data_IF_243350716024
#
_entry.id   IF_243350716024
#
_cell.length_a   1.000
_cell.length_b   1.000
_cell.length_c   1.000
_cell.angle_alpha   90.00
_cell.angle_beta   90.00
_cell.angle_gamma   90.00
#
_symmetry.space_group_name_H-M   'P 1'
#
loop_
_entity.id
_entity.type
_entity.pdbx_description
1 polymer ?
#
# COMPACT_ATOMS: atom_id res chain seq x y z
N UNK A 1 -3.78 73.90 -65.58
CA UNK A 1 -4.83 73.24 -66.25
C UNK A 1 -4.65 72.37 -67.12
N UNK A 2 -3.97 72.08 -68.27
CA UNK A 2 -3.76 70.80 -69.21
C UNK A 2 -3.51 69.99 -68.64
N UNK A 3 -1.87 69.80 -68.06
CA UNK A 3 -1.45 69.03 -67.26
C UNK A 3 -2.74 68.03 -66.38
N UNK A 4 -2.61 68.84 -65.30
CA UNK A 4 -4.28 68.10 -64.86
C UNK A 4 -5.60 67.71 -65.36
N UNK A 5 -5.71 68.03 -66.56
CA UNK A 5 -6.64 67.19 -67.48
C UNK A 5 -6.08 66.29 -68.22
N UNK A 6 -4.89 65.72 -68.58
CA UNK A 6 -3.74 64.52 -68.91
C UNK A 6 -4.38 63.62 -67.95
N UNK A 7 -3.69 64.07 -66.51
CA UNK A 7 -3.84 63.65 -64.92
C UNK A 7 -5.14 62.62 -65.01
N UNK A 8 -6.24 63.43 -65.18
CA UNK A 8 -8.09 62.85 -65.12
C UNK A 8 -7.59 61.73 -66.31
N UNK A 9 -7.64 62.11 -67.19
CA UNK A 9 -7.98 61.10 -68.67
C UNK A 9 -6.98 60.14 -68.35
N UNK A 10 -6.01 59.85 -67.89
CA UNK A 10 -4.95 58.79 -68.01
C UNK A 10 -5.51 57.58 -66.63
N UNK A 11 -5.86 58.61 -65.74
CA UNK A 11 -6.49 57.97 -64.60
C UNK A 11 -7.85 57.44 -64.98
N UNK A 12 -9.04 58.11 -66.00
CA UNK A 12 -10.22 57.53 -66.11
C UNK A 12 -10.19 56.08 -67.11
N UNK A 13 -8.87 56.27 -68.54
CA UNK A 13 -8.64 55.29 -68.99
C UNK A 13 -8.26 54.21 -68.00
N UNK A 14 -7.68 54.51 -66.77
CA UNK A 14 -7.37 52.90 -66.14
C UNK A 14 -8.40 52.50 -65.25
N UNK A 15 -9.30 53.65 -64.74
CA UNK A 15 -10.79 52.80 -64.18
C UNK A 15 -11.41 52.19 -65.21
N UNK A 16 -11.65 52.44 -66.26
CA UNK A 16 -11.95 52.23 -67.78
C UNK A 16 -11.42 50.93 -68.07
N UNK A 17 -10.37 50.66 -68.28
CA UNK A 17 -9.58 49.29 -68.50
C UNK A 17 -9.72 48.31 -67.49
N UNK A 18 -9.71 48.63 -66.01
CA UNK A 18 -10.03 47.66 -64.68
C UNK A 18 -11.46 47.21 -64.57
N UNK A 19 -12.23 48.30 -65.06
CA UNK A 19 -13.66 47.85 -64.68
C UNK A 19 -13.91 46.90 -66.15
N UNK A 20 -13.46 46.89 -67.41
CA UNK A 20 -13.71 46.25 -68.55
C UNK A 20 -13.26 44.59 -68.11
N UNK A 21 -12.08 44.81 -67.26
CA UNK A 21 -11.18 43.73 -66.52
C UNK A 21 -12.21 42.92 -65.61
N UNK A 22 -12.73 43.96 -64.75
CA UNK A 22 -13.90 42.83 -63.54
C UNK A 22 -14.72 42.14 -63.87
N UNK A 23 -15.92 43.42 -65.09
CA UNK A 23 -16.42 42.96 -66.12
C UNK A 23 -16.69 41.11 -66.65
N UNK A 24 -15.23 41.47 -67.32
CA UNK A 24 -14.49 39.81 -68.14
C UNK A 24 -14.92 38.63 -66.85
N UNK A 25 -13.71 39.01 -65.91
CA UNK A 25 -14.07 38.05 -64.80
C UNK A 25 -15.19 37.63 -64.23
N UNK A 26 -16.44 38.65 -64.18
CA UNK A 26 -17.55 38.39 -63.34
C UNK A 26 -18.19 37.54 -64.40
N UNK A 27 -18.01 37.93 -65.97
CA UNK A 27 -18.85 36.93 -67.14
C UNK A 27 -18.38 36.03 -67.03
N UNK A 28 -16.95 35.31 -66.73
CA UNK A 28 -16.49 33.71 -66.78
C UNK A 28 -16.97 32.95 -66.06
N UNK A 29 -17.12 31.64 -66.12
CA UNK A 29 -16.60 30.84 -65.25
C UNK A 29 -15.94 30.57 -63.93
N UNK A 30 -16.95 30.80 -62.76
CA UNK A 30 -15.91 30.75 -61.63
C UNK A 30 -15.25 29.82 -61.28
N UNK A 31 -14.28 30.23 -60.85
CA UNK A 31 -13.65 28.10 -60.47
C UNK A 31 -14.40 27.46 -59.37
N UNK A 32 -13.73 26.02 -59.61
CA UNK A 32 -14.46 25.03 -58.86
C UNK A 32 -14.63 25.00 -57.47
N UNK A 33 -13.44 26.04 -56.30
CA UNK A 33 -14.03 26.33 -54.85
C UNK A 33 -14.66 27.43 -54.71
N UNK A 34 -15.32 28.32 -55.99
CA UNK A 34 -16.27 28.68 -55.74
C UNK A 34 -17.71 28.59 -55.88
N UNK A 35 -17.74 27.23 -56.26
CA UNK A 35 -19.06 26.45 -56.84
C UNK A 35 -19.35 25.50 -55.65
N UNK A 36 -20.69 25.81 -54.96
CA UNK A 36 -21.03 24.95 -54.28
C UNK A 36 -20.96 23.20 -54.96
N UNK A 37 -20.89 22.23 -53.76
CA UNK A 37 -21.74 21.31 -54.38
C UNK A 37 -20.67 20.20 -55.24
N UNK A 38 -19.34 20.28 -55.49
CA UNK A 38 -18.22 20.16 -57.05
C UNK A 38 -18.26 18.43 -56.75
N UNK A 39 -18.44 18.00 -57.33
CA UNK A 39 -17.98 16.69 -57.59
C UNK A 39 -16.56 16.25 -58.38
N UNK A 40 -16.02 14.75 -58.35
CA UNK A 40 -14.50 15.07 -58.58
C UNK A 40 -14.33 15.26 -59.62
N UNK A 41 -15.15 15.15 -60.57
CA UNK A 41 -15.10 14.81 -61.76
C UNK A 41 -15.44 16.10 -62.96
N UNK A 42 -15.49 17.21 -61.97
CA UNK A 42 -15.82 18.67 -62.88
C UNK A 42 -14.79 19.43 -62.35
N UNK A 43 -13.41 19.04 -61.85
CA UNK A 43 -12.09 19.70 -61.34
C UNK A 43 -11.20 18.94 -61.47
N UNK A 44 -10.29 19.18 -62.18
CA UNK A 44 -8.80 18.82 -62.49
C UNK A 44 -8.17 17.97 -61.44
N UNK A 45 -7.50 16.79 -61.58
CA UNK A 45 -7.07 16.20 -60.96
C UNK A 45 -5.82 16.91 -59.99
N UNK A 46 -5.46 16.73 -58.64
CA UNK A 46 -4.70 17.21 -57.66
C UNK A 46 -4.92 18.68 -57.21
N UNK A 47 -6.12 19.17 -57.80
CA UNK A 47 -6.27 21.09 -57.40
C UNK A 47 -6.42 20.52 -56.14
N UNK A 48 -7.38 19.71 -55.29
CA UNK A 48 -7.70 19.80 -53.95
C UNK A 48 -6.33 20.22 -53.21
N UNK A 49 -4.87 19.44 -53.53
CA UNK A 49 -4.08 19.79 -52.70
C UNK A 49 -3.31 21.47 -53.00
N UNK A 50 -3.66 22.20 -53.72
CA UNK A 50 -3.36 23.13 -54.23
C UNK A 50 -4.11 24.50 -52.83
N UNK A 51 -5.13 24.04 -53.05
CA UNK A 51 -6.24 25.16 -52.01
C UNK A 51 -6.22 24.29 -50.26
N UNK A 52 -6.21 25.79 -49.82
CA UNK A 52 -6.46 25.92 -48.47
C UNK A 52 -8.04 25.65 -48.00
N UNK A 53 -8.43 24.26 -48.08
CA UNK A 53 -9.65 23.94 -47.67
C UNK A 53 -9.64 23.34 -45.76
N UNK A 54 -10.41 24.48 -45.33
CA UNK A 54 -10.95 24.32 -43.68
C UNK A 54 -12.06 22.84 -43.58
N UNK A 55 -11.55 21.69 -43.30
CA UNK A 55 -12.59 20.33 -43.16
C UNK A 55 -12.29 20.35 -41.77
N UNK A 56 -13.96 20.35 -40.93
CA UNK A 56 -13.72 19.55 -39.83
C UNK A 56 -14.03 18.03 -39.72
N UNK A 57 -12.77 17.83 -38.95
CA UNK A 57 -12.09 16.74 -39.07
C UNK A 57 -13.33 15.53 -37.36
N UNK A 58 -13.64 14.63 -37.67
CA UNK A 58 -14.76 13.94 -36.74
C UNK A 58 -13.70 12.81 -36.23
N UNK A 59 -13.16 13.56 -34.94
CA UNK A 59 -11.98 12.19 -34.64
C UNK A 59 -11.16 12.45 -33.74
N UNK A 60 -10.64 12.02 -32.10
CA UNK A 60 -10.24 12.22 -31.67
C UNK A 60 -8.34 11.83 -32.09
N UNK A 61 -7.63 13.14 -32.54
CA UNK A 61 -6.41 12.51 -32.97
C UNK A 61 -5.12 11.84 -32.07
N UNK A 62 -4.73 10.99 -32.14
CA UNK A 62 -3.64 10.73 -30.52
C UNK A 62 -2.33 11.90 -30.88
N UNK A 63 -1.97 12.18 -29.85
CA UNK A 63 -1.08 12.97 -29.94
C UNK A 63 0.38 12.18 -29.76
N UNK A 64 1.36 13.14 -30.15
CA UNK A 64 2.96 12.51 -30.94
C UNK A 64 2.84 12.41 -29.52
N UNK A 65 4.36 11.43 -29.52
CA UNK A 65 4.98 11.00 -28.65
C UNK A 65 5.66 12.14 -27.25
N UNK A 66 5.07 12.15 -26.13
CA UNK A 66 5.87 13.11 -25.44
C UNK A 66 7.01 13.26 -25.41
N UNK A 67 7.69 14.36 -25.15
CA UNK A 67 9.23 14.81 -25.21
C UNK A 67 9.87 13.93 -24.12
N UNK A 68 10.94 12.81 -24.41
CA UNK A 68 11.50 11.99 -23.20
C UNK A 68 12.35 12.74 -22.40
N UNK A 69 12.52 13.77 -22.60
CA UNK A 69 13.18 15.44 -21.43
C UNK A 69 11.99 15.15 -20.39
N UNK A 70 10.83 15.13 -20.26
CA UNK A 70 9.99 15.60 -19.89
C UNK A 70 9.76 14.20 -18.84
N UNK A 71 9.36 13.04 -19.57
CA UNK A 71 9.77 12.26 -19.01
C UNK A 71 10.36 11.96 -18.20
N UNK A 72 11.45 12.00 -18.19
CA UNK A 72 12.25 11.70 -17.46
C UNK A 72 13.07 13.00 -16.61
N UNK A 73 12.23 13.87 -16.41
CA UNK A 73 12.28 14.74 -15.39
C UNK A 73 11.53 14.12 -14.73
N UNK A 74 10.15 14.11 -14.82
CA UNK A 74 9.44 13.40 -13.83
C UNK A 74 9.48 12.24 -13.55
N UNK A 75 10.24 11.03 -13.73
CA UNK A 75 10.44 9.79 -13.50
C UNK A 75 11.53 10.34 -12.14
N UNK A 76 12.56 11.22 -12.57
CA UNK A 76 13.85 11.76 -11.76
C UNK A 76 13.16 12.15 -10.50
N UNK A 77 12.00 12.96 -10.13
CA UNK A 77 11.44 13.66 -9.15
C UNK A 77 11.01 12.69 -8.74
N UNK A 78 9.45 11.86 -9.30
CA UNK A 78 8.87 10.48 -8.32
C UNK A 78 9.64 9.48 -7.68
N UNK A 79 11.02 9.54 -8.18
CA UNK A 79 12.31 9.17 -7.32
C UNK A 79 12.36 9.31 -6.14
N UNK A 80 12.78 10.84 -6.47
CA UNK A 80 13.08 11.29 -5.77
C UNK A 80 12.38 12.06 -4.07
N UNK A 81 11.08 11.97 -4.55
CA UNK A 81 9.96 12.45 -3.40
C UNK A 81 9.20 10.89 -2.91
N UNK A 82 10.08 9.65 -3.52
CA UNK A 82 9.33 8.31 -3.44
C UNK A 82 7.73 8.37 -3.21
N UNK A 83 7.33 8.83 -4.51
CA UNK A 83 5.80 8.79 -4.97
C UNK A 83 5.91 7.73 -5.74
N UNK A 84 5.55 6.28 -5.07
CA UNK A 84 5.12 5.15 -5.95
C UNK A 84 3.58 4.91 -6.10
N UNK A 85 3.16 4.35 -6.68
CA UNK A 85 1.91 3.72 -6.84
C UNK A 85 1.84 2.62 -7.13
N UNK A 86 2.52 1.27 -6.26
CA UNK A 86 2.91 0.02 -6.12
C UNK A 86 2.15 -0.53 -5.23
N UNK A 87 1.38 -1.84 -5.74
CA UNK A 87 0.66 -2.62 -4.67
C UNK A 87 1.42 -2.57 -3.85
N UNK A 88 0.87 -2.74 -2.22
CA UNK A 88 1.16 -3.13 -1.08
C UNK A 88 0.69 -4.90 -0.79
N UNK A 89 1.67 -5.10 -0.10
CA UNK A 89 1.20 -6.72 0.36
C UNK A 89 0.71 -6.53 1.49
N UNK A 90 -0.79 -7.28 1.32
CA UNK A 90 -1.86 -6.98 2.55
C UNK A 90 -1.26 -8.58 3.54
N UNK A 91 -0.60 -7.54 5.08
CA UNK A 91 -0.83 -7.87 6.24
C UNK A 91 -1.64 -9.20 6.08
N UNK A 92 -1.88 -10.28 6.59
CA UNK A 92 -2.63 -10.95 7.40
C UNK A 92 -2.86 -10.52 8.61
N UNK A 93 -4.16 -9.80 8.55
CA UNK A 93 -4.56 -9.39 9.94
C UNK A 93 -3.58 -10.14 11.18
N UNK A 94 -3.32 -9.61 11.97
CA UNK A 94 -2.32 -10.27 13.39
C UNK A 94 -3.30 -10.03 13.78
N UNK A 95 -4.05 -10.80 14.70
CA UNK A 95 -4.88 -10.40 15.99
C UNK A 95 -3.77 -9.30 16.74
N UNK A 96 -4.96 -8.38 16.92
CA UNK A 96 -4.32 -7.06 17.84
C UNK A 96 -4.01 -7.87 19.33
N UNK A 97 -2.89 -7.63 19.21
CA UNK A 97 -2.15 -8.23 20.94
C UNK A 97 -3.37 -7.07 21.47
N UNK A 98 -3.70 -8.35 21.95
CA UNK A 98 -5.28 -8.00 23.22
C UNK A 98 -4.60 -7.28 23.96
N UNK A 99 -5.62 -5.46 23.96
CA UNK A 99 -4.93 -4.41 24.48
C UNK A 99 -5.25 -4.39 25.99
N UNK A 100 -3.99 -4.27 26.55
CA UNK A 100 -4.00 -4.34 28.23
C UNK A 100 -5.48 -4.03 28.74
N UNK A 101 -6.25 -4.71 29.56
CA UNK A 101 -7.28 -4.23 30.26
C UNK A 101 -7.71 -3.02 30.39
N UNK A 102 -8.37 -2.21 30.09
CA UNK A 102 -8.48 -0.73 30.85
C UNK A 102 -8.88 -0.83 32.19
N UNK A 103 -7.56 -0.43 32.77
CA UNK A 103 -8.27 -0.90 34.55
C UNK A 103 -9.62 0.32 34.88
N UNK A 104 -10.88 -0.81 34.82
CA UNK A 104 -11.81 0.05 34.95
C UNK A 104 -11.81 0.45 36.86
N UNK A 105 -11.51 1.96 36.92
CA UNK A 105 -11.85 2.28 38.54
C UNK A 105 -13.62 2.20 39.16
N UNK A 106 -13.46 0.65 39.14
CA UNK A 106 -14.74 0.81 40.21
C UNK A 106 -14.60 0.86 41.50
N UNK A 107 -14.33 2.13 41.82
CA UNK A 107 -14.51 2.73 43.42
C UNK A 107 -15.18 1.88 44.89
N UNK A 108 -15.25 0.57 44.21
CA UNK A 108 -15.53 -0.14 45.48
C UNK A 108 -14.78 -0.27 46.83
N UNK A 109 -15.07 -0.16 47.69
CA UNK A 109 -14.44 -0.27 49.07
C UNK A 109 -14.02 -1.53 49.28
N UNK A 110 -13.53 -2.27 48.63
CA UNK A 110 -12.72 -3.89 49.10
C UNK A 110 -11.70 -3.67 50.02
N UNK A 111 -11.89 -4.61 51.09
CA UNK A 111 -10.96 -4.81 52.25
C UNK A 111 -9.32 -5.31 51.47
N UNK A 112 -8.34 -5.02 52.10
CA UNK A 112 -7.20 -5.14 51.45
C UNK A 112 -7.00 -7.09 51.74
N UNK A 113 -7.80 -7.71 52.55
CA UNK A 113 -8.01 -8.86 53.27
C UNK A 113 -8.44 -9.73 52.00
N UNK A 114 -10.09 -8.93 51.67
CA UNK A 114 -10.51 -9.57 50.82
C UNK A 114 -10.07 -9.51 48.98
N UNK A 115 -9.13 -8.27 49.07
CA UNK A 115 -8.40 -7.88 47.56
C UNK A 115 -7.03 -9.79 47.46
N UNK A 116 -6.63 -9.76 48.83
CA UNK A 116 -5.76 -10.79 48.85
C UNK A 116 -6.51 -12.48 48.47
N UNK A 117 -7.53 -12.45 49.12
CA UNK A 117 -8.13 -13.65 48.91
C UNK A 117 -8.92 -14.10 47.82
N UNK A 118 -9.23 -13.00 47.06
CA UNK A 118 -9.47 -12.80 45.76
C UNK A 118 -8.55 -13.28 44.64
N UNK A 119 -7.53 -12.54 44.98
CA UNK A 119 -6.18 -12.41 44.31
C UNK A 119 -5.75 -13.95 44.48
N UNK A 120 -5.71 -15.19 44.99
CA UNK A 120 -5.41 -15.79 45.96
C UNK A 120 -6.13 -17.14 45.35
N UNK A 121 -7.55 -17.07 45.59
CA UNK A 121 -8.40 -17.73 44.31
C UNK A 121 -8.79 -17.72 43.51
N UNK A 122 -7.95 -16.53 42.37
CA UNK A 122 -7.90 -15.99 41.22
C UNK A 122 -6.39 -16.82 40.73
N UNK A 123 -5.60 -16.88 41.60
CA UNK A 123 -4.26 -17.79 41.42
C UNK A 123 -4.41 -19.40 40.94
N UNK A 124 -5.53 -19.88 41.86
CA UNK A 124 -5.75 -21.01 42.18
C UNK A 124 -6.72 -21.31 40.92
N UNK A 125 -7.55 -19.80 40.26
CA UNK A 125 -8.00 -20.74 39.29
C UNK A 125 -7.68 -20.04 38.03
N UNK A 126 -6.37 -20.33 38.15
CA UNK A 126 -5.40 -19.52 36.63
C UNK A 126 -5.78 -20.62 35.26
N UNK A 127 -6.88 -21.40 34.77
CA UNK A 127 -6.75 -21.51 33.96
C UNK A 127 -8.25 -21.56 32.94
N UNK A 128 -9.13 -20.83 33.52
CA UNK A 128 -10.32 -20.34 32.85
C UNK A 128 -10.75 -18.40 32.71
N UNK A 129 -9.83 -18.10 31.64
CA UNK A 129 -10.07 -16.51 31.22
C UNK A 129 -11.46 -16.78 31.32
N UNK A 130 -12.12 -16.30 32.34
CA UNK A 130 -13.80 -15.58 32.26
C UNK A 130 -14.13 -14.58 31.19
N UNK A 131 -14.32 -15.52 29.71
CA UNK A 131 -14.63 -14.77 29.15
C UNK A 131 -16.28 -14.50 28.65
N UNK A 132 -16.63 -13.67 28.41
CA UNK A 132 -17.78 -13.53 28.23
C UNK A 132 -18.82 -14.36 28.09
N UNK A 133 -19.86 -14.94 28.92
CA UNK A 133 -20.58 -16.21 29.14
C UNK A 133 -22.04 -16.31 28.27
N UNK A 134 -22.13 -15.12 27.19
CA UNK A 134 -23.10 -14.77 26.31
C UNK A 134 -21.99 -15.26 25.01
N UNK A 135 -21.21 -14.62 25.07
CA UNK A 135 -19.88 -14.94 23.96
C UNK A 135 -19.78 -16.52 23.56
N UNK A 136 -19.50 -17.52 24.89
CA UNK A 136 -19.24 -18.70 24.60
C UNK A 136 -20.74 -19.50 24.72
N UNK A 137 -21.65 -18.80 24.91
CA UNK A 137 -23.09 -19.20 24.34
C UNK A 137 -23.59 -19.31 23.13
N UNK A 138 -23.10 -18.12 22.41
CA UNK A 138 -23.18 -17.64 21.27
C UNK A 138 -22.18 -18.91 20.32
N UNK A 139 -21.10 -18.83 20.70
CA UNK A 139 -20.32 -19.68 19.65
C UNK A 139 -20.19 -21.14 19.95
N UNK A 140 -20.90 -22.01 20.95
CA UNK A 140 -21.69 -23.01 21.05
C UNK A 140 -22.46 -23.10 20.43
N UNK A 141 -23.73 -22.50 20.26
CA UNK A 141 -24.88 -22.50 19.29
C UNK A 141 -23.82 -22.49 17.75
N UNK A 142 -23.10 -21.42 17.39
CA UNK A 142 -22.46 -21.83 16.23
C UNK A 142 -22.24 -22.83 15.45
N UNK A 143 -21.26 -23.18 16.32
CA UNK A 143 -20.73 -24.41 15.83
C UNK A 143 -21.50 -25.61 16.05
N UNK A 144 -23.04 -25.64 16.63
CA UNK A 144 -24.06 -26.87 16.52
C UNK A 144 -24.72 -26.03 15.18
N UNK A 145 -24.85 -25.26 14.95
CA UNK A 145 -25.14 -24.72 13.59
C UNK A 145 -24.40 -25.44 11.90
N UNK A 146 -23.16 -25.11 12.81
CA UNK A 146 -22.04 -25.49 11.29
C UNK A 146 -22.31 -26.87 10.72
N UNK A 147 -21.91 -27.51 12.25
CA UNK A 147 -21.78 -28.73 12.38
C UNK A 147 -23.00 -29.79 10.97
N UNK A 148 -24.44 -29.04 11.55
CA UNK A 148 -25.54 -29.60 10.87
C UNK A 148 -25.48 -28.90 9.55
N UNK A 149 -25.15 -27.80 9.01
CA UNK A 149 -24.54 -27.53 8.04
C UNK A 149 -23.71 -28.21 6.98
N UNK A 150 -22.36 -28.60 7.31
CA UNK A 150 -21.23 -28.96 6.86
C UNK A 150 -21.99 -30.65 6.96
N UNK A 151 -22.92 -31.31 7.99
CA UNK A 151 -23.26 -32.72 7.71
C UNK A 151 -24.26 -32.52 6.13
N UNK A 152 -25.32 -31.52 6.00
CA UNK A 152 -26.33 -31.42 5.28
C UNK A 152 -25.24 -31.36 3.58
N UNK A 153 -24.62 -30.53 3.68
CA UNK A 153 -23.68 -30.25 2.73
C UNK A 153 -22.82 -31.70 1.88
N UNK A 154 -22.62 -32.52 2.77
CA UNK A 154 -21.91 -33.58 2.88
C UNK A 154 -20.65 -33.55 3.01
N UNK A 155 -20.32 -32.67 3.43
CA UNK A 155 -18.76 -32.04 4.09
C UNK A 155 -18.30 -31.27 2.79
N UNK A 156 -19.14 -30.93 1.76
CA UNK A 156 -18.70 -30.04 1.01
C UNK A 156 -18.18 -28.80 1.15
N UNK A 157 -17.84 -28.31 1.89
CA UNK A 157 -17.78 -26.89 1.83
C UNK A 157 -16.28 -26.36 2.15
N UNK A 158 -16.29 -25.23 2.25
CA UNK A 158 -14.65 -24.46 2.45
C UNK A 158 -13.97 -24.63 4.32
N UNK A 159 -12.92 -25.09 4.04
CA UNK A 159 -12.61 -25.41 5.44
C UNK A 159 -12.25 -24.14 6.66
N UNK A 160 -12.30 -23.84 7.61
CA UNK A 160 -12.66 -22.69 8.68
C UNK A 160 -11.07 -22.18 8.31
N UNK A 161 -11.15 -20.66 8.06
CA UNK A 161 -10.28 -19.79 8.41
C UNK A 161 -9.19 -20.56 9.71
N UNK A 162 -7.75 -20.87 9.29
CA UNK A 162 -6.64 -21.20 10.36
C UNK A 162 -6.93 -20.09 11.35
N UNK A 163 -7.23 -20.28 12.78
CA UNK A 163 -6.74 -19.44 14.02
C UNK A 163 -5.85 -20.16 14.32
N UNK A 164 -4.60 -18.85 14.90
CA UNK A 164 -3.57 -19.19 15.19
C UNK A 164 -3.71 -19.71 17.10
N UNK A 165 -3.83 -20.84 17.02
CA UNK A 165 -4.11 -21.43 18.45
C UNK A 165 -2.41 -22.01 18.99
N UNK A 166 -2.33 -21.24 20.53
CA UNK A 166 -1.50 -21.56 21.41
C UNK A 166 -1.84 -22.96 22.24
N UNK A 167 -1.54 -24.04 22.23
CA UNK A 167 -1.23 -25.17 22.91
C UNK A 167 -0.20 -24.88 23.86
N UNK A 168 -0.42 -25.42 25.03
CA UNK A 168 0.95 -25.31 26.14
C UNK A 168 0.52 -26.89 26.43
N UNK A 169 2.11 -27.34 25.93
CA UNK A 169 2.43 -28.64 25.73
C UNK A 169 3.51 -29.05 27.35
N UNK A 170 3.20 -29.92 28.23
CA UNK A 170 3.86 -30.20 29.25
C UNK A 170 5.12 -31.21 29.15
N UNK A 171 6.19 -31.52 30.01
CA UNK A 171 7.26 -32.04 29.57
C UNK A 171 6.73 -33.12 30.36
N UNK A 172 6.12 -34.29 29.49
CA UNK A 172 5.56 -35.60 30.03
C UNK A 172 6.42 -36.69 29.49
N UNK A 173 6.56 -37.88 29.14
CA UNK A 173 7.17 -39.01 28.77
C UNK A 173 5.99 -38.64 27.41
N UNK A 174 6.30 -39.53 26.01
CA UNK A 174 5.27 -39.42 25.01
C UNK A 174 4.66 -40.96 25.30
N UNK A 175 4.94 -41.70 26.11
CA UNK A 175 4.29 -42.64 26.66
C UNK A 175 2.40 -42.25 27.34
N UNK A 176 2.66 -41.37 27.78
CA UNK A 176 1.00 -40.53 28.35
C UNK A 176 0.24 -40.18 27.13
N UNK A 177 0.93 -40.04 25.92
CA UNK A 177 -0.27 -39.27 25.40
C UNK A 177 -0.50 -40.76 24.07
N UNK A 178 0.07 -41.72 24.61
CA UNK A 178 -0.58 -43.44 23.70
C UNK A 178 -1.52 -44.08 24.30
N UNK A 179 -2.01 -44.39 23.11
CA UNK A 179 -2.90 -45.05 23.78
C UNK A 179 -3.23 -46.34 24.62
N UNK A 180 -4.02 -46.58 25.87
CA UNK A 180 -4.11 -47.87 27.00
C UNK A 180 -3.62 -48.84 25.62
N UNK A 181 -2.59 -49.38 25.55
CA UNK A 181 -2.23 -50.96 25.28
C UNK A 181 -0.95 -51.55 26.12
N UNK A 182 -1.42 -52.71 25.53
CA UNK A 182 -0.69 -53.48 26.58
C UNK A 182 1.46 -53.64 25.63
N UNK A 183 1.11 -53.15 24.92
CA UNK A 183 2.83 -52.50 24.35
C UNK A 183 2.81 -51.23 24.37
N UNK A 184 3.63 -50.57 24.88
CA UNK A 184 4.72 -49.43 24.65
C UNK A 184 5.60 -49.10 23.80
N UNK A 185 5.84 -48.27 22.79
CA UNK A 185 6.35 -48.10 21.34
C UNK A 185 7.38 -47.12 21.54
N UNK A 186 6.84 -45.92 22.18
CA UNK A 186 7.41 -44.98 22.28
C UNK A 186 8.52 -44.89 23.86
N UNK A 187 9.56 -44.35 24.18
CA UNK A 187 10.50 -43.92 25.04
C UNK A 187 10.85 -42.61 24.99
N UNK A 188 10.56 -41.77 24.68
CA UNK A 188 11.44 -40.59 24.21
C UNK A 188 10.14 -39.58 24.83
N UNK A 189 10.53 -38.27 25.80
CA UNK A 189 9.50 -36.86 25.74
C UNK A 189 9.11 -36.31 24.50
N UNK A 190 8.08 -35.81 25.22
CA UNK A 190 7.12 -34.99 24.44
C UNK A 190 8.21 -33.41 24.16
N UNK A 191 8.56 -33.29 24.85
CA UNK A 191 9.32 -31.80 24.72
C UNK A 191 10.84 -32.28 23.68
N UNK A 192 11.08 -31.48 22.63
CA UNK A 192 12.31 -31.66 22.83
C UNK A 192 13.61 -31.12 22.74
N UNK A 193 14.59 -31.22 22.99
CA UNK A 193 15.88 -30.92 23.85
C UNK A 193 16.36 -29.20 23.16
N UNK A 194 16.04 -28.75 22.46
CA UNK A 194 15.91 -27.65 21.89
C UNK A 194 14.67 -26.34 22.88
N UNK A 195 13.61 -26.97 23.45
CA UNK A 195 12.51 -26.63 23.79
C UNK A 195 13.04 -26.21 25.33
N UNK A 196 13.50 -27.60 25.85
CA UNK A 196 14.30 -27.95 27.09
C UNK A 196 15.44 -26.57 27.17
N UNK A 197 16.03 -26.78 26.73
CA UNK A 197 17.31 -26.18 26.59
C UNK A 197 17.84 -25.28 25.26
N UNK A 198 17.55 -24.01 25.21
CA UNK A 198 17.56 -22.99 23.91
C UNK A 198 18.88 -23.38 23.29
N UNK A 199 18.92 -23.56 21.60
CA UNK A 199 19.99 -24.13 21.73
C UNK A 199 21.22 -22.37 21.86
N UNK A 200 21.72 -23.61 22.38
CA UNK A 200 23.42 -22.14 22.32
C UNK A 200 23.97 -21.61 21.34
N UNK A 201 23.66 -20.71 20.95
CA UNK A 201 24.26 -19.91 19.30
C UNK A 201 25.22 -20.07 18.74
N UNK A 202 26.64 -18.96 19.16
CA UNK A 202 27.58 -18.58 19.10
C UNK A 202 28.19 -19.56 21.02
N UNK A 203 28.96 -20.47 20.49
CA UNK A 203 30.11 -20.70 21.73
C UNK A 203 30.50 -19.35 22.64
N UNK A 204 30.41 -19.56 23.86
CA UNK A 204 30.28 -18.24 24.70
C UNK A 204 31.86 -18.13 25.09
N UNK A 205 32.26 -16.97 24.02
CA UNK A 205 33.53 -16.73 24.59
C UNK A 205 33.60 -16.30 25.92
N UNK A 206 34.65 -15.80 26.85
CA UNK A 206 34.63 -14.61 27.27
C UNK A 206 35.10 -13.96 26.97
N UNK A 207 35.01 -12.64 27.43
CA UNK A 207 35.67 -10.76 26.95
C UNK A 207 37.03 -10.67 26.80
N UNK A 208 38.16 -11.58 27.71
CA UNK A 208 39.50 -11.84 27.96
C UNK A 208 39.58 -13.19 26.74
N UNK A 209 38.96 -13.65 26.09
CA UNK A 209 38.96 -14.72 25.09
C UNK A 209 39.25 -14.55 23.47
N UNK A 210 38.20 -13.09 23.77
CA UNK A 210 38.20 -12.79 22.27
C UNK A 210 38.65 -11.58 21.88
N UNK A 211 39.79 -11.65 20.64
CA UNK A 211 40.87 -11.29 19.55
C UNK A 211 39.77 -9.81 19.10
N UNK A 212 40.79 -8.80 18.64
CA UNK A 212 40.60 -7.73 17.76
C UNK A 212 39.29 -8.01 16.79
N UNK A 213 40.12 -9.10 15.87
CA UNK A 213 39.18 -9.76 14.64
C UNK A 213 38.07 -10.16 15.22
N UNK A 214 37.91 -10.82 16.07
CA UNK A 214 36.61 -11.37 16.61
C UNK A 214 35.70 -10.45 17.02
N UNK A 215 36.06 -9.01 17.81
CA UNK A 215 35.14 -8.16 18.32
C UNK A 215 34.66 -7.39 17.02
N UNK A 216 35.27 -7.01 15.73
CA UNK A 216 35.38 -6.42 14.50
C UNK A 216 33.93 -7.36 13.51
N UNK A 217 34.41 -9.18 14.03
CA UNK A 217 33.33 -9.54 12.93
C UNK A 217 32.13 -9.45 13.63
N UNK A 218 32.01 -9.47 14.99
CA UNK A 218 30.55 -9.67 15.89
C UNK A 218 29.97 -7.91 15.58
N UNK A 219 30.82 -7.25 15.61
CA UNK A 219 30.26 -5.81 15.34
C UNK A 219 29.61 -5.80 13.89
N UNK A 220 30.04 -6.40 12.92
CA UNK A 220 29.88 -6.13 11.32
C UNK A 220 28.38 -6.89 11.37
N UNK A 221 28.17 -7.96 12.10
CA UNK A 221 27.40 -9.43 12.24
C UNK A 221 25.83 -8.17 12.68
N UNK A 222 26.44 -7.96 13.77
CA UNK A 222 25.26 -6.86 14.73
C UNK A 222 24.67 -5.65 13.95
N UNK A 223 25.45 -5.42 13.31
CA UNK A 223 24.96 -3.70 12.34
C UNK A 223 24.34 -4.48 11.02
N UNK A 224 24.50 -5.74 10.48
CA UNK A 224 23.74 -5.83 9.46
C UNK A 224 22.44 -6.44 9.94
N UNK A 225 22.31 -7.80 11.10
CA UNK A 225 21.29 -7.86 11.88
C UNK A 225 20.15 -6.34 12.09
N UNK A 226 20.58 -5.40 12.99
CA UNK A 226 20.30 -4.39 12.93
C UNK A 226 19.37 -3.61 11.68
N UNK A 227 20.72 -3.43 10.49
CA UNK A 227 20.13 -2.91 9.47
C UNK A 227 19.32 -4.27 8.56
N UNK A 228 18.63 -5.23 8.61
CA UNK A 228 18.02 -5.79 8.46
C UNK A 228 16.59 -5.88 8.81
N UNK A 229 16.62 -5.75 10.85
CA UNK A 229 15.26 -5.43 11.15
C UNK A 229 15.01 -3.91 11.01
N UNK A 230 15.54 -2.55 10.71
CA UNK A 230 15.28 -1.42 10.25
C UNK A 230 14.23 -1.31 9.12
N UNK A 231 14.79 -2.04 7.80
CA UNK A 231 14.61 -2.10 6.51
C UNK A 231 12.91 -2.80 6.62
N UNK A 232 12.83 -4.08 7.68
CA UNK A 232 11.34 -4.24 7.62
C UNK A 232 10.80 -3.56 8.34
N UNK A 233 10.88 -2.85 9.61
CA UNK A 233 10.30 -1.70 10.30
C UNK A 233 9.74 -0.71 9.31
N UNK A 234 10.75 0.23 8.67
CA UNK A 234 10.47 1.34 7.82
C UNK A 234 8.76 0.78 6.71
N UNK A 235 8.68 -0.10 6.64
CA UNK A 235 7.69 -0.27 5.67
C UNK A 235 5.79 -0.58 6.74
N UNK A 236 6.13 -0.04 7.69
CA UNK A 236 5.03 -0.52 8.52
C UNK A 236 4.91 1.26 9.54
N UNK A 237 4.49 2.01 8.52
CA UNK A 237 4.07 3.52 8.87
C UNK A 237 3.94 3.74 10.18
N UNK A 238 2.69 3.17 10.72
CA UNK A 238 2.18 2.79 11.64
C UNK A 238 3.30 2.65 13.16
N UNK A 239 4.38 2.50 13.31
CA UNK A 239 5.55 2.01 14.38
C UNK A 239 5.96 3.18 14.19
N UNK A 240 5.94 4.36 13.24
CA UNK A 240 6.71 5.35 13.22
C UNK A 240 6.47 6.67 14.18
N UNK A 241 5.23 7.08 14.80
CA UNK A 241 4.55 7.82 15.26
C UNK A 241 4.59 7.17 16.98
N UNK A 242 4.48 6.22 17.27
CA UNK A 242 4.86 5.60 18.61
C UNK A 242 6.40 5.52 18.44
N UNK A 243 7.22 5.26 17.80
CA UNK A 243 8.34 5.45 18.22
C UNK A 243 8.86 7.00 18.45
N UNK A 244 8.34 7.64 17.56
CA UNK A 244 8.83 9.38 17.22
C UNK A 244 8.26 9.90 18.83
N UNK A 245 7.03 9.36 19.20
CA UNK A 245 6.49 10.05 20.77
C UNK A 245 7.50 9.42 21.97
N UNK A 246 7.92 8.14 21.89
CA UNK A 246 8.80 7.36 22.78
C UNK A 246 10.34 7.91 23.21
N UNK A 247 10.34 8.71 21.82
CA UNK A 247 11.68 9.48 21.82
C UNK A 247 11.80 10.90 22.30
N UNK A 248 10.52 11.57 22.26
CA UNK A 248 10.14 12.79 22.17
C UNK A 248 10.23 12.91 24.02
N UNK A 249 9.55 11.81 24.78
CA UNK A 249 9.60 11.90 26.07
C UNK A 249 10.55 11.07 26.82
N UNK A 250 11.42 10.91 26.12
CA UNK A 250 12.68 10.19 26.54
C UNK A 250 13.78 11.55 26.52
N UNK A 251 13.62 12.44 25.65
CA UNK A 251 14.03 13.45 25.54
C UNK A 251 13.82 14.96 26.50
N UNK A 252 12.27 14.76 27.28
CA UNK A 252 11.86 15.56 28.19
C UNK A 252 12.47 15.07 29.24
N UNK A 253 12.62 13.62 29.92
CA UNK A 253 13.36 13.37 30.91
C UNK A 253 14.74 13.37 31.00
N UNK A 254 15.60 13.56 30.48
CA UNK A 254 16.90 13.69 30.34
C UNK A 254 17.19 15.55 31.33
N UNK A 255 17.97 15.35 32.50
CA UNK A 255 18.74 16.28 33.34
C UNK A 255 18.92 17.57 32.48
N UNK A 256 18.24 18.97 32.58
CA UNK A 256 18.32 20.05 31.74
C UNK A 256 18.18 20.12 30.30
N UNK A 257 16.63 19.08 29.64
CA UNK A 257 16.26 19.13 28.52
C UNK A 257 14.94 20.28 28.84
N UNK A 258 14.72 21.04 27.25
CA UNK A 258 13.78 22.40 27.49
C UNK A 258 12.31 21.80 26.99
N UNK A 259 11.94 20.20 26.84
CA UNK A 259 11.06 19.85 25.71
C UNK A 259 10.11 19.57 27.11
N UNK A 260 8.82 20.14 27.35
CA UNK A 260 8.00 20.16 28.49
C UNK A 260 6.98 18.82 28.02
N UNK A 261 6.37 18.11 28.26
CA UNK A 261 5.24 17.28 27.87
C UNK A 261 3.97 17.49 28.50
N UNK A 262 2.61 18.39 27.79
CA UNK A 262 1.70 19.05 28.55
C UNK A 262 0.79 17.70 28.58
N UNK A 263 0.59 16.90 29.98
CA UNK A 263 -0.42 15.70 30.05
C UNK A 263 -1.96 16.07 29.82
#
# INVERSE_FOLDING_TARGET
MKEQKEDFEMLQERVEAETDRLERKMLDAKPWYLKGEIAARDREENTVLEEYLDVQRHGQFRPPPADEDVIQEFIKKSIKEQSFDSPVFKSKEQPLEKSKPYLIDSTTQKSLVEDYENLFARNNLLEKEQNDPVKTAIQAEMLDIFEKLDSLSHLHFVPYKHQPEVSVIQGKPALVMEEAGPTAVSNVDLLAPEEVCAPRGEVLKGSTELTATDKRRHRKKLMRIRSKRSHLKSTSSAGDKRAALAKVIRMAHRPGSNVKIVS
#
